data_IF_888704421201
#
_entry.id   IF_888704421201
#
_cell.length_a   1.000
_cell.length_b   1.000
_cell.length_c   1.000
_cell.angle_alpha   90.00
_cell.angle_beta   90.00
_cell.angle_gamma   90.00
#
_symmetry.space_group_name_H-M   'P 1'
#
loop_
_entity.id
_entity.type
_entity.pdbx_description
1 polymer ?
#
# COMPACT_ATOMS: atom_id res chain seq x y z
N UNK A 1 2.51 -0.31 13.15
CA UNK A 1 1.95 -1.73 13.36
C UNK A 1 0.64 -2.16 12.44
N UNK A 2 -0.29 -1.22 12.60
CA UNK A 2 -0.93 -1.56 11.44
C UNK A 2 -0.23 -1.94 10.15
N UNK A 3 0.54 -1.28 9.39
CA UNK A 3 1.18 -1.28 8.36
C UNK A 3 2.04 -2.76 8.49
N UNK A 4 2.41 -3.09 9.13
CA UNK A 4 3.17 -4.59 9.42
C UNK A 4 2.44 -6.08 9.87
N UNK A 5 0.94 -5.00 9.95
CA UNK A 5 0.14 -6.72 9.61
C UNK A 5 -0.50 -6.64 8.41
N UNK A 6 0.13 -5.75 7.49
CA UNK A 6 -1.03 -5.89 6.46
C UNK A 6 0.14 -6.93 5.34
N UNK A 7 -0.13 -7.78 4.61
CA UNK A 7 -0.09 -8.84 3.52
C UNK A 7 1.46 -7.97 2.76
N UNK A 8 2.23 -9.01 2.41
CA UNK A 8 3.26 -8.30 1.79
C UNK A 8 3.54 -7.22 0.50
N UNK A 9 2.68 -7.77 -0.15
CA UNK A 9 2.23 -6.65 -1.39
C UNK A 9 1.70 -5.38 -0.85
N UNK A 10 0.51 -5.16 -0.09
CA UNK A 10 -0.04 -4.21 0.29
C UNK A 10 0.63 -3.45 0.98
N UNK A 11 1.99 -3.90 2.00
CA UNK A 11 3.03 -3.42 2.92
C UNK A 11 3.62 -2.55 1.76
N UNK A 12 4.06 -3.47 0.98
CA UNK A 12 5.37 -2.65 -0.44
C UNK A 12 4.83 -1.51 -0.73
N UNK A 13 3.52 -1.76 -1.34
CA UNK A 13 2.96 -0.22 -2.04
C UNK A 13 2.65 1.05 -1.18
N UNK A 14 2.30 0.97 0.00
CA UNK A 14 1.57 1.76 0.71
C UNK A 14 3.17 2.34 1.45
N UNK A 15 4.39 1.30 2.16
CA UNK A 15 5.14 1.65 2.20
C UNK A 15 6.13 2.91 1.09
N UNK A 16 6.42 2.31 -0.17
CA UNK A 16 6.42 3.01 -1.10
C UNK A 16 6.27 4.58 -1.29
N UNK A 17 4.44 4.16 -1.09
CA UNK A 17 4.16 5.93 -1.42
C UNK A 17 4.06 6.36 -0.32
N UNK A 18 3.75 6.04 0.91
CA UNK A 18 4.15 6.69 2.61
C UNK A 18 4.96 7.43 3.17
N UNK A 19 5.96 6.22 2.58
CA UNK A 19 7.37 6.60 3.47
C UNK A 19 8.14 7.19 2.32
N UNK A 20 8.18 6.42 1.61
CA UNK A 20 9.31 7.27 0.21
C UNK A 20 8.98 8.18 -0.67
N UNK A 21 7.03 8.37 -0.74
CA UNK A 21 7.01 9.36 -1.58
C UNK A 21 7.26 9.66 -2.25
N UNK A 22 7.35 8.28 -3.20
CA UNK A 22 6.99 7.91 -4.77
C UNK A 22 5.33 7.42 -4.93
N UNK A 23 5.33 7.82 -6.13
CA UNK A 23 3.64 7.65 -6.65
C UNK A 23 3.47 7.07 -7.35
N UNK A 24 2.27 6.72 -7.85
CA UNK A 24 1.45 5.11 -8.31
C UNK A 24 2.69 4.91 -9.69
N UNK A 25 2.89 5.79 -10.82
CA UNK A 25 3.90 5.26 -11.49
C UNK A 25 4.96 4.97 -11.53
N UNK A 26 5.70 5.83 -10.47
CA UNK A 26 6.96 5.27 -10.10
C UNK A 26 7.10 3.79 -8.98
N UNK A 27 5.95 3.75 -8.42
CA UNK A 27 5.80 2.39 -8.15
C UNK A 27 5.93 1.43 -9.13
N UNK A 28 4.74 1.64 -10.06
CA UNK A 28 4.91 0.52 -10.84
C UNK A 28 5.57 0.19 -11.60
N UNK A 29 6.26 1.27 -11.94
CA UNK A 29 8.05 0.80 -12.63
C UNK A 29 8.99 0.09 -11.60
N UNK A 30 9.21 0.74 -10.11
CA UNK A 30 9.92 -0.39 -9.19
C UNK A 30 9.32 -1.88 -9.47
N UNK A 31 8.36 -1.87 -9.07
CA UNK A 31 7.52 -3.43 -8.64
C UNK A 31 7.57 -4.00 -10.02
N UNK A 32 7.84 -3.57 -11.12
CA UNK A 32 7.47 -4.25 -12.79
C UNK A 32 5.83 -4.19 -12.74
N UNK A 33 5.03 -3.71 -12.57
CA UNK A 33 3.71 -3.39 -12.78
C UNK A 33 3.05 -2.91 -13.25
N UNK A 34 2.01 -2.72 -13.53
CA UNK A 34 0.76 -2.26 -13.96
C UNK A 34 0.20 -0.61 -13.44
N UNK A 35 0.30 0.53 -13.72
CA UNK A 35 0.14 1.25 -12.82
C UNK A 35 -1.04 0.68 -12.08
N UNK A 36 -2.38 0.54 -12.93
CA UNK A 36 -3.74 0.61 -12.83
C UNK A 36 -3.23 -0.61 -11.40
N UNK A 37 -3.21 -1.57 -11.02
CA UNK A 37 -2.10 -2.85 -10.23
C UNK A 37 -1.91 -1.85 -8.72
N UNK A 38 -0.84 -1.27 -9.08
CA UNK A 38 -0.36 -0.35 -7.72
C UNK A 38 -1.18 0.73 -7.13
N UNK A 39 -2.03 1.65 -8.00
CA UNK A 39 -3.61 1.90 -7.70
C UNK A 39 -4.41 0.85 -6.52
N UNK A 40 -4.87 0.12 -7.41
CA UNK A 40 -5.98 -1.16 -6.31
C UNK A 40 -5.13 -1.70 -5.09
N UNK A 41 -4.04 -1.81 -5.18
CA UNK A 41 -3.16 -2.35 -3.87
C UNK A 41 -2.89 -0.96 -3.10
N UNK A 42 -2.96 -0.04 -3.12
CA UNK A 42 -2.68 1.13 -2.58
C UNK A 42 -4.56 1.20 -1.51
N UNK A 43 -5.39 1.47 -2.86
CA UNK A 43 -7.19 1.45 -2.60
C UNK A 43 -7.00 0.19 -1.35
N UNK A 44 -6.64 -0.75 -1.73
CA UNK A 44 -6.78 -2.02 -1.05
C UNK A 44 -6.42 -2.39 0.87
N UNK A 45 -4.94 -1.57 0.70
CA UNK A 45 -4.16 -1.22 1.61
C UNK A 45 -4.94 -0.62 2.50
N UNK A 46 -5.07 0.80 2.13
CA UNK A 46 -5.50 1.53 2.79
C UNK A 46 -6.78 1.35 3.65
N UNK A 47 -7.85 0.52 2.61
CA UNK A 47 -9.25 0.04 3.38
C UNK A 47 -8.13 -1.03 4.60
N UNK A 48 -7.70 -1.78 4.23
CA UNK A 48 -7.11 -2.72 5.51
C UNK A 48 -6.49 -1.97 6.82
N UNK A 49 -5.89 -1.01 6.13
CA UNK A 49 -5.28 -0.39 7.47
C UNK A 49 -6.29 0.66 8.39
N UNK A 50 -7.49 0.92 7.60
CA UNK A 50 -7.98 1.71 7.96
C UNK A 50 -8.78 0.68 9.21
N UNK A 51 -9.25 -0.55 8.63
CA UNK A 51 -10.41 -1.42 9.59
C UNK A 51 -9.67 -1.77 10.39
N UNK A 52 -8.02 -2.04 10.37
CA UNK A 52 -7.04 -2.52 11.57
C UNK A 52 -7.38 -1.77 12.52
N UNK A 53 -7.25 -0.46 12.24
CA UNK A 53 -6.52 0.64 13.66
C UNK A 53 -8.38 1.08 14.19
N UNK A 54 -9.59 0.43 13.17
CA UNK A 54 -10.78 0.78 13.80
C UNK A 54 -10.92 -0.37 14.77
N UNK A 55 -10.51 -1.51 14.64
CA UNK A 55 -10.84 -2.38 15.66
C UNK A 55 -10.21 -2.71 16.68
N UNK A 56 -8.74 -1.62 16.68
CA UNK A 56 -7.60 -1.32 18.00
C UNK A 56 -8.86 -0.64 18.38
N UNK A 57 -9.06 0.58 17.64
CA UNK A 57 -9.60 1.53 18.93
C UNK A 57 -10.87 1.44 18.88
#
# INVERSE_FOLDING_TARGET
>A
KGIMALPDGYRTVLSLYLLEGYDHEEIAEILNVATSTTRTQYMRAKQKLLQLLKDEG
#
